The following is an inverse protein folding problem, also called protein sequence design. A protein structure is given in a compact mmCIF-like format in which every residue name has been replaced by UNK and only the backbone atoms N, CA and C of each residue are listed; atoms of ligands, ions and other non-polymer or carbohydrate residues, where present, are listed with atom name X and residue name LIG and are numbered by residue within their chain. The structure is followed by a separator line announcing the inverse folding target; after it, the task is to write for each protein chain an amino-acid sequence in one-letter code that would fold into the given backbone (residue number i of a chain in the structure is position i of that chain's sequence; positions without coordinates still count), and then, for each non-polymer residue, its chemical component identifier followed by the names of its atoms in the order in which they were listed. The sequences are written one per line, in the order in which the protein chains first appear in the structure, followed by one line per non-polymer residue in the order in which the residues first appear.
data_IF_074986219988
#
_entry.id   IF_074986219988
#
_cell.length_a   1.000
_cell.length_b   1.000
_cell.length_c   1.000
_cell.angle_alpha   90.00
_cell.angle_beta   90.00
_cell.angle_gamma   90.00
#
_symmetry.space_group_name_H-M   'P 1'
#
loop_
_entity.id
_entity.type
_entity.pdbx_description
1 polymer ?
#
# COMPACT_ATOMS: atom_id res chain seq x y z
N UNK A 1 21.05 16.56 -64.23
CA UNK A 1 21.35 16.13 -63.03
C UNK A 1 20.94 17.47 -61.55
N UNK A 2 19.81 17.36 -61.58
CA UNK A 2 18.48 18.43 -60.69
C UNK A 2 18.68 17.87 -59.26
N UNK A 3 19.27 18.76 -58.46
CA UNK A 3 19.99 18.39 -57.10
C UNK A 3 18.36 18.80 -56.46
N UNK A 4 18.05 17.89 -55.57
CA UNK A 4 16.81 18.08 -55.28
C UNK A 4 16.53 18.46 -53.87
N UNK A 5 16.55 19.55 -53.38
CA UNK A 5 16.95 20.36 -51.96
C UNK A 5 15.82 19.94 -51.19
N UNK A 6 15.12 19.11 -51.12
CA UNK A 6 13.70 19.16 -50.57
C UNK A 6 13.88 17.63 -49.20
N UNK A 7 15.12 18.09 -48.41
CA UNK A 7 15.23 16.61 -47.17
C UNK A 7 15.14 18.11 -45.47
N UNK A 8 14.04 18.36 -45.62
CA UNK A 8 13.28 18.84 -44.59
C UNK A 8 12.86 18.17 -43.47
N UNK A 9 13.75 16.92 -42.61
CA UNK A 9 13.32 16.34 -41.72
C UNK A 9 11.85 16.68 -41.36
N UNK A 10 10.99 16.27 -41.52
CA UNK A 10 9.86 16.69 -41.48
C UNK A 10 9.91 15.76 -39.58
N UNK A 11 9.82 16.54 -38.35
CA UNK A 11 9.74 15.90 -37.58
C UNK A 11 8.59 15.40 -37.15
N UNK A 12 8.63 13.43 -36.93
CA UNK A 12 7.11 13.01 -37.14
C UNK A 12 6.12 13.41 -35.90
N UNK A 13 4.79 13.75 -36.03
CA UNK A 13 3.64 14.39 -35.91
C UNK A 13 4.04 13.63 -34.43
N UNK A 14 4.22 12.89 -33.70
CA UNK A 14 4.43 12.54 -32.50
C UNK A 14 5.15 13.15 -31.86
N UNK A 15 6.14 13.47 -32.40
CA UNK A 15 7.07 14.40 -31.63
C UNK A 15 6.82 15.82 -31.41
N UNK A 16 6.52 16.35 -32.20
CA UNK A 16 5.72 17.60 -31.91
C UNK A 16 5.34 18.35 -31.08
N UNK A 17 3.99 16.83 -30.44
CA UNK A 17 2.86 16.88 -28.90
C UNK A 17 4.30 17.14 -27.87
N UNK A 18 5.20 16.86 -28.13
CA UNK A 18 6.36 16.90 -26.99
C UNK A 18 6.89 18.20 -26.73
N UNK A 19 6.68 19.19 -27.46
CA UNK A 19 7.61 20.20 -28.03
C UNK A 19 7.16 21.48 -27.58
N UNK A 20 7.52 22.33 -26.58
CA UNK A 20 7.20 23.63 -26.73
C UNK A 20 7.84 24.88 -27.41
N UNK A 21 7.06 25.75 -28.28
CA UNK A 21 7.11 26.39 -29.63
C UNK A 21 7.37 28.22 -28.37
N UNK A 22 8.59 28.35 -28.93
CA UNK A 22 8.70 29.70 -28.36
C UNK A 22 8.77 30.58 -29.32
N UNK A 23 7.52 31.53 -29.16
CA UNK A 23 7.38 32.31 -30.92
C UNK A 23 8.36 34.02 -30.79
N UNK A 24 9.40 34.37 -31.38
CA UNK A 24 9.99 35.60 -30.95
C UNK A 24 9.09 37.36 -30.77
N UNK A 25 10.07 37.89 -29.77
CA UNK A 25 8.92 38.70 -29.17
C UNK A 25 8.43 39.62 -30.35
N UNK A 26 9.10 40.34 -31.34
CA UNK A 26 8.87 41.47 -32.21
C UNK A 26 7.86 41.12 -32.86
N UNK A 27 6.89 39.92 -32.82
CA UNK A 27 5.69 39.40 -34.06
C UNK A 27 4.51 40.01 -33.26
N UNK A 28 4.70 40.30 -31.69
CA UNK A 28 3.65 40.46 -31.22
C UNK A 28 3.06 41.97 -30.87
N UNK A 29 2.20 42.00 -30.86
CA UNK A 29 1.00 43.27 -30.25
C UNK A 29 1.14 43.26 -28.89
N UNK A 30 1.87 44.78 -27.73
CA UNK A 30 1.47 44.21 -26.57
C UNK A 30 1.10 45.34 -25.94
N UNK A 31 -0.22 45.03 -24.77
CA UNK A 31 -0.37 46.09 -24.18
C UNK A 31 -0.99 45.99 -22.97
N UNK A 32 -0.36 46.76 -21.52
CA UNK A 32 -0.68 47.05 -20.59
C UNK A 32 -1.89 47.68 -19.87
N UNK A 33 -2.85 47.07 -19.77
CA UNK A 33 -4.60 47.34 -19.25
C UNK A 33 -4.46 47.14 -17.60
N UNK A 34 -5.62 48.07 -17.37
CA UNK A 34 -5.45 47.91 -16.01
C UNK A 34 -6.94 47.28 -15.77
N UNK A 35 -6.55 46.46 -14.58
CA UNK A 35 -7.67 45.39 -13.85
C UNK A 35 -8.28 46.22 -12.66
N UNK A 36 -9.54 46.49 -12.81
CA UNK A 36 -10.02 47.01 -11.59
C UNK A 36 -10.78 45.79 -10.51
N UNK A 37 -10.60 46.24 -9.00
CA UNK A 37 -10.08 45.29 -8.50
C UNK A 37 -11.40 44.61 -8.42
N UNK A 38 -12.85 45.26 -8.95
CA UNK A 38 -14.42 44.31 -8.80
C UNK A 38 -14.30 43.44 -9.79
N UNK A 39 -13.36 43.05 -10.96
CA UNK A 39 -13.31 42.14 -12.08
C UNK A 39 -13.15 40.81 -11.61
N UNK A 40 -14.19 39.73 -11.32
CA UNK A 40 -14.17 38.29 -11.06
C UNK A 40 -13.03 38.00 -12.09
N UNK A 41 -11.86 36.61 -11.58
CA UNK A 41 -11.42 36.19 -12.20
C UNK A 41 -11.69 35.47 -13.71
N UNK A 42 -13.65 35.29 -13.48
CA UNK A 42 -13.91 34.52 -14.77
C UNK A 42 -14.33 35.58 -15.46
N UNK A 43 -14.46 36.72 -15.06
CA UNK A 43 -15.03 38.05 -15.56
C UNK A 43 -13.29 38.78 -16.68
N UNK A 44 -12.19 38.72 -16.11
CA UNK A 44 -10.95 38.57 -17.08
C UNK A 44 -10.97 38.71 -18.62
N UNK A 45 -11.36 37.59 -18.74
CA UNK A 45 -11.24 37.07 -20.24
C UNK A 45 -12.07 37.54 -21.08
N UNK A 46 -13.77 38.06 -20.50
CA UNK A 46 -14.26 39.07 -21.08
C UNK A 46 -13.93 40.07 -21.27
N UNK A 47 -12.94 40.83 -20.26
CA UNK A 47 -12.67 42.41 -20.19
C UNK A 47 -11.14 42.04 -21.35
N UNK A 48 -10.57 41.12 -21.50
CA UNK A 48 -9.60 41.20 -22.53
C UNK A 48 -9.86 40.99 -24.04
N UNK A 49 -11.15 40.20 -23.97
CA UNK A 49 -11.81 39.82 -24.89
C UNK A 49 -12.31 41.62 -25.66
N UNK A 50 -12.87 41.96 -24.85
CA UNK A 50 -13.45 43.94 -24.98
C UNK A 50 -11.98 44.81 -25.19
N UNK A 51 -10.83 44.47 -24.85
CA UNK A 51 -9.79 45.02 -25.53
C UNK A 51 -8.87 44.65 -26.94
N UNK A 52 -9.13 43.55 -27.07
CA UNK A 52 -8.85 42.92 -28.32
C UNK A 52 -9.66 43.14 -29.13
N UNK A 53 -11.00 43.60 -29.63
CA UNK A 53 -12.09 44.28 -30.37
C UNK A 53 -11.80 45.37 -30.27
N UNK A 54 -10.95 46.44 -29.97
CA UNK A 54 -10.66 47.59 -30.01
C UNK A 54 -9.56 48.14 -31.28
N UNK A 55 -9.93 48.52 -32.20
CA UNK A 55 -9.21 48.59 -33.68
C UNK A 55 -7.71 49.57 -32.70
N UNK A 56 -7.39 49.74 -31.94
CA UNK A 56 -6.19 50.46 -31.67
C UNK A 56 -5.48 49.64 -30.59
N UNK A 57 -5.92 48.80 -30.65
CA UNK A 57 -4.78 47.57 -29.99
C UNK A 57 -4.31 46.90 -31.10
N UNK A 58 -5.17 46.80 -32.23
CA UNK A 58 -4.96 45.64 -33.40
C UNK A 58 -5.63 45.80 -34.46
N UNK A 59 -4.93 46.12 -35.84
CA UNK A 59 -5.76 46.40 -36.76
C UNK A 59 -6.26 45.10 -37.89
N UNK A 60 -6.30 43.94 -36.53
CA UNK A 60 -6.71 42.75 -37.10
C UNK A 60 -8.09 42.01 -36.77
N UNK A 61 -9.23 41.57 -36.80
CA UNK A 61 -10.12 41.02 -36.08
C UNK A 61 -9.52 39.81 -34.65
N UNK A 62 -10.25 39.54 -33.96
CA UNK A 62 -10.17 38.54 -32.69
C UNK A 62 -9.63 37.61 -33.37
N UNK A 63 -10.84 36.98 -33.99
CA UNK A 63 -10.38 35.56 -35.24
C UNK A 63 -9.33 35.69 -35.53
N UNK A 64 -8.79 36.21 -35.89
CA UNK A 64 -7.58 36.43 -36.85
C UNK A 64 -6.56 36.83 -35.85
N UNK A 65 -6.35 36.51 -34.29
CA UNK A 65 -5.55 37.07 -33.28
C UNK A 65 -5.20 35.38 -33.02
N UNK A 66 -3.92 34.73 -33.01
CA UNK A 66 -3.34 34.20 -31.89
C UNK A 66 -2.95 35.36 -30.70
N UNK A 67 -3.65 35.03 -29.35
CA UNK A 67 -4.09 35.83 -28.28
C UNK A 67 -3.61 35.01 -27.05
N UNK A 68 -2.78 35.89 -26.39
CA UNK A 68 -2.92 35.23 -24.29
C UNK A 68 -2.78 36.32 -23.57
N UNK A 69 -2.87 36.31 -22.80
CA UNK A 69 -2.80 37.86 -21.59
C UNK A 69 -2.07 36.75 -20.51
N UNK A 70 -1.91 38.02 -19.49
CA UNK A 70 -0.87 37.26 -17.92
C UNK A 70 -1.51 38.30 -17.05
N UNK A 71 -2.18 38.02 -15.83
CA UNK A 71 -2.32 38.65 -14.85
C UNK A 71 -1.83 37.74 -13.72
N UNK A 72 -1.89 38.61 -12.43
CA UNK A 72 -1.36 38.08 -11.24
C UNK A 72 -2.57 38.86 -10.14
N UNK A 73 -2.78 37.89 -8.88
CA UNK A 73 -3.36 38.99 -7.72
C UNK A 73 -2.44 39.59 -7.09
N UNK A 74 -0.94 40.04 -7.09
CA UNK A 74 -0.39 40.78 -6.53
C UNK A 74 -0.23 42.07 -6.88
N UNK A 75 -0.99 42.38 -8.67
CA UNK A 75 -0.79 43.11 -9.78
C UNK A 75 -2.62 43.44 -9.66
N UNK A 76 -2.99 45.14 -10.05
CA UNK A 76 -3.98 45.52 -10.63
C UNK A 76 -3.60 45.60 -12.25
N UNK A 77 -2.74 44.79 -12.66
CA UNK A 77 -2.60 45.14 -14.11
C UNK A 77 -2.76 43.94 -15.07
N UNK A 78 -3.41 43.59 -16.13
CA UNK A 78 -3.12 42.47 -17.28
C UNK A 78 -2.35 42.68 -18.40
N UNK A 79 -1.08 42.04 -18.68
CA UNK A 79 -0.45 42.06 -19.58
C UNK A 79 -0.91 41.08 -20.80
N UNK A 80 -1.12 41.93 -21.80
CA UNK A 80 -2.15 41.42 -22.97
C UNK A 80 -1.53 41.50 -24.49
N UNK A 81 -1.30 40.16 -24.67
CA UNK A 81 -0.60 40.07 -26.12
C UNK A 81 -1.06 39.07 -27.36
N UNK A 82 -0.90 39.53 -28.34
CA UNK A 82 -1.44 39.21 -29.43
C UNK A 82 -0.77 38.85 -30.62
N UNK A 83 -0.60 37.85 -31.98
CA UNK A 83 0.10 38.16 -33.11
C UNK A 83 -0.82 37.61 -34.20
N UNK A 84 -1.17 38.11 -35.67
CA UNK A 84 -2.15 37.66 -36.26
C UNK A 84 -1.80 36.21 -36.96
N UNK A 85 -2.51 35.35 -37.18
CA UNK A 85 -2.58 33.95 -37.59
C UNK A 85 -1.84 33.90 -38.94
N UNK A 86 -1.92 34.88 -40.03
CA UNK A 86 -1.28 34.89 -40.96
C UNK A 86 0.24 35.31 -41.14
N UNK A 87 0.54 36.22 -40.02
CA UNK A 87 1.90 36.33 -39.44
C UNK A 87 2.49 35.26 -39.21
N UNK A 88 2.13 34.53 -38.41
CA UNK A 88 2.26 32.71 -37.62
C UNK A 88 2.76 31.76 -39.19
N UNK A 89 1.56 32.13 -40.09
CA UNK A 89 1.81 31.40 -41.04
C UNK A 89 2.92 31.33 -42.22
N UNK A 90 3.15 32.65 -42.64
CA UNK A 90 4.36 33.27 -43.15
C UNK A 90 5.64 32.91 -42.72
N UNK A 91 5.35 32.61 -41.46
CA UNK A 91 6.88 32.20 -40.41
C UNK A 91 7.12 30.69 -40.67
N UNK A 92 6.40 29.67 -40.89
CA UNK A 92 6.55 27.98 -41.26
C UNK A 92 5.29 28.04 -39.98
N UNK A 93 4.75 28.27 -39.18
CA UNK A 93 4.12 27.92 -38.13
C UNK A 93 2.62 28.21 -38.27
N UNK A 94 2.30 26.74 -39.35
CA UNK A 94 0.68 26.90 -39.76
C UNK A 94 -0.31 26.10 -38.26
N UNK A 95 0.21 25.40 -38.01
CA UNK A 95 -0.53 24.63 -37.08
C UNK A 95 -0.34 24.35 -35.73
N UNK A 96 -0.34 25.33 -34.89
CA UNK A 96 0.19 25.50 -33.59
C UNK A 96 -0.47 24.42 -32.49
N UNK A 97 -1.35 24.01 -33.18
CA UNK A 97 -2.08 22.55 -32.54
C UNK A 97 -1.40 21.69 -32.41
N UNK A 98 0.06 21.33 -32.83
CA UNK A 98 0.46 20.34 -33.06
C UNK A 98 1.16 20.57 -31.92
N UNK A 99 2.13 21.70 -31.58
CA UNK A 99 2.78 21.46 -29.71
C UNK A 99 1.68 21.55 -29.10
N UNK A 100 3.15 20.77 -27.83
CA UNK A 100 2.75 20.83 -26.36
C UNK A 100 1.88 22.06 -25.83
N UNK A 101 2.51 23.14 -26.50
CA UNK A 101 2.39 24.70 -25.50
C UNK A 101 2.89 25.60 -26.63
N UNK A 102 2.69 26.56 -26.82
CA UNK A 102 3.13 27.84 -27.87
C UNK A 102 3.10 29.68 -27.08
N UNK A 103 4.36 29.59 -26.94
CA UNK A 103 4.20 31.34 -26.09
C UNK A 103 5.23 31.87 -26.83
N UNK A 104 4.76 33.30 -26.67
CA UNK A 104 5.81 34.10 -26.77
C UNK A 104 7.34 34.28 -26.23
N UNK A 105 8.33 34.37 -26.60
CA UNK A 105 9.48 34.13 -25.90
C UNK A 105 9.64 35.01 -24.63
N UNK A 106 9.33 36.09 -24.40
CA UNK A 106 9.39 37.02 -23.27
C UNK A 106 8.67 36.58 -22.21
N UNK A 107 7.14 35.27 -22.61
CA UNK A 107 6.60 34.93 -21.31
C UNK A 107 7.61 34.28 -20.21
N UNK A 108 8.68 34.17 -20.66
CA UNK A 108 9.51 33.37 -19.53
C UNK A 108 10.17 34.87 -18.75
N UNK A 109 9.63 36.19 -18.37
CA UNK A 109 9.86 36.98 -17.34
C UNK A 109 8.76 37.01 -16.35
N UNK A 110 7.58 36.77 -17.08
CA UNK A 110 6.56 37.10 -16.28
C UNK A 110 6.41 36.16 -14.95
N UNK A 111 5.99 37.07 -13.82
CA UNK A 111 5.97 36.16 -12.60
C UNK A 111 7.30 36.93 -11.91
N UNK A 112 8.13 37.56 -12.48
CA UNK A 112 9.62 37.98 -11.66
C UNK A 112 8.92 39.33 -10.86
N UNK A 113 9.53 39.19 -9.40
CA UNK A 113 9.17 40.69 -8.65
C UNK A 113 9.85 41.14 -8.28
N UNK A 114 9.98 42.43 -8.31
CA UNK A 114 11.38 43.01 -8.27
C UNK A 114 11.15 44.29 -6.90
N UNK A 115 12.36 45.01 -6.16
CA UNK A 115 11.88 45.78 -5.05
C UNK A 115 11.99 47.09 -5.60
N UNK A 116 12.23 47.25 -6.96
CA UNK A 116 12.47 48.74 -7.87
C UNK A 116 11.90 48.49 -8.72
N UNK A 117 11.30 49.83 -9.82
CA UNK A 117 11.15 49.78 -11.17
C UNK A 117 12.14 49.06 -11.90
N UNK A 118 12.10 48.22 -12.74
CA UNK A 118 13.28 47.55 -13.47
C UNK A 118 13.11 46.91 -14.95
N UNK A 119 13.91 47.20 -15.62
CA UNK A 119 13.70 46.93 -16.95
C UNK A 119 14.68 45.41 -17.24
N UNK A 120 14.29 44.26 -17.78
CA UNK A 120 14.98 43.23 -17.80
C UNK A 120 14.91 42.98 -19.26
N UNK A 121 16.27 42.64 -19.65
CA UNK A 121 16.82 41.88 -21.00
C UNK A 121 16.69 40.73 -21.34
N UNK A 122 16.37 40.11 -22.68
CA UNK A 122 15.78 39.09 -22.59
C UNK A 122 16.63 38.69 -23.78
N UNK A 123 17.69 37.75 -24.46
CA UNK A 123 17.68 37.18 -25.40
C UNK A 123 17.44 35.99 -25.79
N UNK A 124 16.76 35.42 -26.33
CA UNK A 124 16.36 34.14 -27.21
C UNK A 124 16.27 34.14 -28.94
N UNK A 125 16.99 33.00 -29.42
CA UNK A 125 17.68 32.96 -30.93
C UNK A 125 17.81 34.32 -31.04
N UNK A 126 17.24 34.55 -32.51
CA UNK A 126 17.68 36.19 -32.81
C UNK A 126 16.83 37.25 -32.23
N UNK A 127 15.96 37.48 -31.12
CA UNK A 127 15.42 38.39 -30.96
C UNK A 127 15.60 38.93 -29.22
N UNK A 128 16.13 40.25 -28.94
CA UNK A 128 16.33 40.64 -27.82
C UNK A 128 15.07 41.78 -27.55
N UNK A 129 14.29 41.21 -26.09
CA UNK A 129 13.33 41.70 -25.78
C UNK A 129 13.62 42.65 -24.22
N UNK A 130 13.31 43.28 -24.39
CA UNK A 130 12.84 44.63 -22.68
C UNK A 130 11.39 44.42 -22.07
N UNK A 131 11.65 43.96 -21.12
CA UNK A 131 10.68 43.85 -20.32
C UNK A 131 10.42 44.88 -19.18
N UNK A 132 9.56 45.79 -19.37
CA UNK A 132 9.37 47.09 -17.89
C UNK A 132 8.49 46.67 -16.89
N UNK A 133 9.20 46.45 -15.23
CA UNK A 133 8.11 45.44 -14.55
C UNK A 133 8.58 47.17 -13.04
N UNK A 134 7.04 47.17 -12.65
CA UNK A 134 6.62 48.28 -11.68
C UNK A 134 7.07 47.53 -9.95
N UNK A 135 7.19 48.38 -9.38
CA UNK A 135 7.89 47.90 -8.19
C UNK A 135 6.63 46.98 -7.66
N UNK A 136 7.43 45.52 -7.03
CA UNK A 136 6.78 44.70 -6.53
C UNK A 136 5.23 43.71 -7.70
N UNK A 137 5.35 44.06 -8.90
CA UNK A 137 4.05 44.06 -10.00
C UNK A 137 5.09 42.71 -10.91
N UNK A 138 4.45 41.59 -10.75
CA UNK A 138 4.97 40.38 -11.53
C UNK A 138 4.40 40.16 -13.02
N UNK A 139 3.47 41.41 -13.03
CA UNK A 139 3.37 41.99 -14.76
C UNK A 139 4.27 42.56 -15.24
N UNK A 140 4.73 42.49 -16.16
CA UNK A 140 5.59 43.71 -16.99
C UNK A 140 4.66 45.27 -17.56
N UNK A 141 4.57 46.18 -17.66
CA UNK A 141 4.33 47.02 -18.10
C UNK A 141 4.33 47.75 -19.31
N UNK A 142 5.64 46.92 -19.98
CA UNK A 142 5.63 47.07 -21.31
C UNK A 142 6.66 45.96 -21.46
N UNK A 143 6.42 45.38 -22.70
CA UNK A 143 7.40 44.69 -23.69
C UNK A 143 7.98 44.89 -24.98
N UNK A 144 9.01 45.28 -24.86
CA UNK A 144 9.71 45.70 -26.79
C UNK A 144 10.84 44.36 -27.10
N UNK A 145 10.01 44.34 -28.24
CA UNK A 145 10.94 43.24 -29.03
C UNK A 145 11.88 44.12 -29.99
N UNK A 146 12.93 43.74 -30.40
CA UNK A 146 13.88 43.79 -31.53
C UNK A 146 14.49 42.25 -32.42
N UNK A 147 14.30 42.18 -33.65
CA UNK A 147 15.12 40.99 -34.18
C UNK A 147 16.64 41.55 -34.26
N UNK A 148 17.68 40.78 -33.58
CA UNK A 148 18.65 40.68 -33.50
C UNK A 148 19.58 39.62 -34.39
N UNK A 149 21.01 39.12 -34.89
CA UNK A 149 21.40 38.41 -35.01
C UNK A 149 22.41 38.17 -34.01
N UNK A 150 22.52 37.64 -32.85
CA UNK A 150 22.63 36.74 -31.61
C UNK A 150 24.09 36.60 -31.98
N UNK A 151 25.17 36.45 -32.92
CA UNK A 151 26.65 36.24 -33.56
C UNK A 151 27.18 37.84 -33.49
N UNK A 152 26.30 38.58 -34.19
CA UNK A 152 27.02 39.86 -34.10
C UNK A 152 26.60 40.71 -33.19
N UNK A 153 27.38 40.72 -32.52
CA UNK A 153 28.16 42.24 -30.87
C UNK A 153 27.76 43.26 -31.31
N UNK A 154 28.27 43.80 -32.46
CA UNK A 154 27.66 45.24 -32.79
C UNK A 154 26.25 45.40 -32.96
N UNK A 155 25.70 44.40 -33.66
CA UNK A 155 23.88 44.35 -33.94
C UNK A 155 23.13 44.10 -32.59
N UNK A 156 23.17 43.33 -31.69
CA UNK A 156 22.80 43.69 -30.33
C UNK A 156 23.44 44.92 -29.87
N UNK A 157 24.60 45.45 -29.92
CA UNK A 157 24.87 46.76 -28.99
C UNK A 157 23.83 47.83 -29.75
N UNK A 158 23.54 47.88 -31.12
CA UNK A 158 22.32 48.53 -31.61
C UNK A 158 21.23 48.64 -31.04
N UNK A 159 21.04 47.09 -31.07
CA UNK A 159 19.30 47.04 -30.73
C UNK A 159 18.87 47.14 -29.26
N UNK A 160 19.63 46.65 -28.28
CA UNK A 160 19.95 47.53 -26.91
C UNK A 160 19.49 48.82 -27.15
N UNK A 161 20.43 49.33 -27.61
CA UNK A 161 20.41 50.87 -27.82
C UNK A 161 18.91 51.30 -28.15
N UNK A 162 18.38 50.70 -28.83
CA UNK A 162 16.85 51.33 -29.54
C UNK A 162 16.37 50.20 -28.56
N UNK A 163 16.06 49.32 -28.04
CA UNK A 163 15.49 48.90 -26.63
C UNK A 163 15.30 50.13 -25.79
N UNK A 164 16.44 50.28 -25.19
CA UNK A 164 16.26 51.45 -23.96
C UNK A 164 16.13 53.24 -24.24
N UNK A 165 16.34 53.18 -25.91
CA UNK A 165 15.29 54.44 -26.24
C UNK A 165 13.82 54.49 -25.85
N UNK A 166 13.20 53.03 -25.98
CA UNK A 166 11.78 53.24 -25.95
C UNK A 166 11.46 53.34 -24.51
N UNK A 167 12.64 52.62 -23.43
CA UNK A 167 12.32 52.73 -21.93
C UNK A 167 12.28 54.00 -21.53
N UNK A 168 11.38 54.32 -20.49
CA UNK A 168 11.84 55.53 -19.20
C UNK A 168 12.88 55.27 -18.98
N UNK A 169 14.04 55.51 -18.83
CA UNK A 169 14.98 55.25 -18.24
C UNK A 169 15.23 56.38 -16.79
N UNK A 170 14.30 57.24 -16.89
CA UNK A 170 14.46 58.03 -15.57
C UNK A 170 13.47 57.23 -14.54
N UNK A 171 12.71 56.31 -14.78
CA UNK A 171 11.60 55.95 -13.92
C UNK A 171 12.04 54.41 -13.99
N UNK A 172 12.94 53.44 -14.73
CA UNK A 172 12.97 51.71 -14.75
C UNK A 172 14.54 51.91 -14.98
N UNK A 173 15.11 50.95 -13.15
CA UNK A 173 16.23 50.84 -13.23
C UNK A 173 16.58 50.01 -14.49
N UNK A 174 17.52 49.98 -15.60
CA UNK A 174 17.72 48.47 -16.40
C UNK A 174 19.05 47.68 -15.51
N UNK A 175 18.51 46.33 -15.50
CA UNK A 175 19.90 45.72 -15.76
C UNK A 175 20.66 45.54 -16.39
N UNK A 176 22.13 45.51 -15.93
CA UNK A 176 23.26 45.61 -16.91
C UNK A 176 23.87 44.60 -17.42
N UNK A 177 23.04 43.22 -17.06
CA UNK A 177 23.46 42.32 -18.04
C UNK A 177 21.88 41.70 -19.08
N UNK A 178 22.19 40.69 -19.65
CA UNK A 178 21.28 40.29 -20.34
C UNK A 178 21.09 38.76 -20.11
N UNK A 179 19.77 38.64 -20.08
CA UNK A 179 19.16 37.14 -19.64
C UNK A 179 19.00 36.05 -21.24
N UNK A 180 19.43 34.88 -20.98
CA UNK A 180 19.21 33.80 -21.88
C UNK A 180 18.41 32.95 -21.47
N UNK A 181 17.53 32.76 -22.05
CA UNK A 181 16.50 31.27 -22.17
C UNK A 181 17.46 30.17 -22.32
N UNK A 182 17.33 29.29 -21.62
CA UNK A 182 18.32 27.94 -21.58
C UNK A 182 17.08 26.82 -21.92
N UNK A 183 16.23 26.47 -20.90
CA UNK A 183 15.21 25.27 -20.67
C UNK A 183 14.03 25.90 -20.13
N UNK A 184 13.37 25.58 -20.78
CA UNK A 184 11.99 25.30 -19.85
C UNK A 184 11.15 23.87 -19.48
N UNK A 185 10.86 24.04 -18.35
CA UNK A 185 10.55 22.14 -18.05
C UNK A 185 9.52 22.55 -16.61
N UNK A 186 8.92 21.14 -16.38
CA UNK A 186 7.80 20.93 -15.23
C UNK A 186 8.94 20.65 -14.35
N UNK A 187 8.55 21.09 -13.10
CA UNK A 187 9.27 20.85 -11.90
C UNK A 187 8.39 19.92 -11.22
N UNK A 188 8.52 18.81 -10.00
CA UNK A 188 7.59 18.08 -9.34
C UNK A 188 6.65 18.53 -8.64
N UNK A 189 7.06 19.69 -8.01
CA UNK A 189 5.69 20.18 -7.68
C UNK A 189 4.55 21.05 -8.72
N UNK A 190 4.61 20.87 -9.76
CA UNK A 190 4.07 20.92 -11.01
C UNK A 190 3.62 22.42 -11.69
N UNK A 191 4.79 23.05 -11.14
CA UNK A 191 4.95 24.38 -11.58
C UNK A 191 5.88 24.08 -13.13
N UNK A 192 5.85 25.25 -14.05
CA UNK A 192 6.36 25.26 -14.88
C UNK A 192 7.76 25.87 -14.55
N UNK A 193 9.12 26.02 -14.43
CA UNK A 193 10.12 26.82 -14.59
C UNK A 193 11.06 27.08 -16.13
N UNK A 194 11.20 28.37 -16.20
CA UNK A 194 12.29 28.73 -17.22
C UNK A 194 13.73 29.15 -16.87
N UNK A 195 14.36 28.31 -17.04
CA UNK A 195 15.96 27.98 -16.46
C UNK A 195 16.14 29.31 -17.80
N UNK A 196 17.13 30.60 -16.84
CA UNK A 196 17.76 31.57 -17.57
C UNK A 196 19.34 31.59 -17.09
N UNK A 197 20.36 32.24 -18.13
CA UNK A 197 21.35 32.62 -17.70
C UNK A 197 21.70 33.45 -17.99
N UNK A 198 23.15 34.09 -17.42
CA UNK A 198 23.34 35.78 -17.66
C UNK A 198 24.42 35.78 -19.32
N UNK A 199 24.21 36.18 -19.99
CA UNK A 199 25.49 36.61 -21.39
C UNK A 199 26.24 36.51 -20.83
N UNK A 200 26.99 37.40 -20.11
CA UNK A 200 28.41 38.13 -19.59
C UNK A 200 28.87 37.16 -18.28
N UNK A 201 28.26 36.31 -18.23
CA UNK A 201 28.60 35.23 -17.21
C UNK A 201 28.83 35.95 -15.67
N UNK A 202 27.66 36.33 -14.96
CA UNK A 202 27.50 36.55 -13.48
C UNK A 202 27.85 35.41 -12.47
N UNK A 203 27.80 35.34 -11.60
CA UNK A 203 28.53 34.55 -10.32
C UNK A 203 26.69 33.70 -10.54
N UNK A 204 27.00 32.05 -10.34
CA UNK A 204 25.68 31.01 -10.41
C UNK A 204 24.88 30.91 -9.49
N UNK A 205 25.60 31.83 -8.38
CA UNK A 205 24.56 32.11 -7.22
C UNK A 205 23.94 32.98 -6.99
N UNK A 206 23.47 33.97 -8.32
CA UNK A 206 22.38 34.94 -8.81
C UNK A 206 21.69 34.61 -9.50
N UNK A 207 21.69 33.82 -10.41
CA UNK A 207 20.81 32.26 -11.56
C UNK A 207 20.07 31.98 -10.49
N UNK A 208 20.18 31.58 -9.35
CA UNK A 208 18.94 30.03 -8.41
C UNK A 208 17.55 31.26 -8.24
N UNK A 209 18.22 32.29 -7.77
CA UNK A 209 16.83 33.72 -7.59
C UNK A 209 16.01 33.98 -8.28
N UNK A 210 16.73 33.77 -9.99
CA UNK A 210 15.50 34.77 -10.84
C UNK A 210 15.09 33.61 -12.21
N UNK A 211 15.08 32.01 -11.21
CA UNK A 211 13.99 31.51 -12.19
C UNK A 211 12.49 31.48 -12.06
N UNK A 212 12.09 31.59 -13.04
CA UNK A 212 10.09 32.39 -12.65
C UNK A 212 9.36 31.02 -13.05
N UNK A 213 8.84 30.70 -12.08
CA UNK A 213 7.64 29.75 -11.79
C UNK A 213 6.17 30.36 -12.24
N UNK A 214 5.87 29.23 -13.19
CA UNK A 214 4.19 29.84 -13.49
C UNK A 214 3.71 28.37 -13.07
N UNK A 215 2.24 28.79 -12.45
CA UNK A 215 1.61 27.84 -12.49
C UNK A 215 0.34 27.27 -13.85
N UNK A 216 0.26 26.14 -13.78
CA UNK A 216 -0.81 25.25 -14.67
C UNK A 216 -1.66 26.50 -15.43
N UNK A 217 -2.37 26.66 -14.33
CA UNK A 217 -3.64 27.79 -15.10
C UNK A 217 -2.89 28.81 -15.62
N UNK A 218 -1.82 29.87 -15.38
CA UNK A 218 -1.36 31.03 -15.90
C UNK A 218 -0.74 30.38 -17.26
N UNK A 219 -0.22 29.01 -17.37
CA UNK A 219 0.72 28.86 -18.23
C UNK A 219 -0.73 28.61 -19.51
N UNK A 220 -2.14 28.22 -19.90
CA UNK A 220 -3.38 28.17 -20.20
C UNK A 220 -3.39 29.46 -20.84
N UNK A 221 -3.01 30.85 -19.89
CA UNK A 221 -3.84 32.03 -20.15
C UNK A 221 -2.61 32.58 -21.15
N UNK A 222 -1.69 32.14 -20.78
CA UNK A 222 -0.64 33.10 -21.84
C UNK A 222 -0.39 31.97 -23.29
N UNK A 223 -0.78 30.83 -23.37
CA UNK A 223 -1.07 29.48 -24.62
C UNK A 223 -1.50 30.28 -25.52
N UNK A 224 -0.92 30.83 -27.20
CA UNK A 224 -1.39 30.83 -27.94
C UNK A 224 -1.96 30.56 -28.88
N UNK A 225 -2.49 29.10 -28.57
CA UNK A 225 -3.15 28.04 -29.53
C UNK A 225 -4.71 28.76 -29.25
N UNK A 226 -5.43 28.35 -30.67
CA UNK A 226 -7.21 28.76 -30.39
C UNK A 226 -7.42 28.74 -28.86
N UNK A 227 -8.47 29.44 -28.75
CA UNK A 227 -9.28 29.49 -27.21
C UNK A 227 -10.06 27.69 -27.53
N UNK A 228 -10.75 27.57 -28.59
CA UNK A 228 -11.54 26.23 -28.92
C UNK A 228 -10.79 24.96 -28.37
N UNK A 229 -9.79 24.92 -29.06
CA UNK A 229 -8.49 23.75 -28.76
C UNK A 229 -7.92 23.99 -27.32
N UNK A 230 -7.65 25.02 -26.69
CA UNK A 230 -7.46 25.01 -25.74
C UNK A 230 -8.22 24.89 -24.19
N UNK A 231 -9.50 24.94 -24.38
CA UNK A 231 -10.88 24.09 -24.01
C UNK A 231 -10.92 22.40 -24.06
N UNK A 232 -10.90 22.03 -25.41
CA UNK A 232 -10.72 20.80 -25.52
C UNK A 232 -9.97 20.08 -24.88
N UNK A 233 -8.79 20.40 -25.22
CA UNK A 233 -7.79 19.67 -24.41
C UNK A 233 -7.70 19.79 -22.76
N UNK A 234 -8.20 20.71 -22.30
CA UNK A 234 -7.38 20.80 -21.07
C UNK A 234 -9.27 20.25 -20.20
N UNK A 235 -10.22 19.83 -21.13
CA UNK A 235 -11.03 18.75 -20.94
C UNK A 235 -11.00 17.45 -20.96
N UNK A 236 -10.09 17.19 -21.98
CA UNK A 236 -9.45 16.08 -22.28
C UNK A 236 -8.83 15.76 -21.21
N UNK A 237 -7.78 16.48 -20.68
CA UNK A 237 -6.83 16.19 -19.11
C UNK A 237 -7.29 16.08 -18.13
N UNK A 238 -8.76 16.68 -18.07
CA UNK A 238 -9.54 17.30 -16.77
C UNK A 238 -10.12 15.14 -16.77
N UNK A 239 -10.61 14.87 -17.93
CA UNK A 239 -11.41 13.10 -18.53
C UNK A 239 -10.16 12.12 -17.79
N UNK A 240 -9.05 12.76 -18.64
CA UNK A 240 -8.16 11.44 -18.62
C UNK A 240 -7.72 11.23 -17.53
N UNK A 241 -7.26 12.81 -16.43
CA UNK A 241 -6.88 12.46 -15.09
C UNK A 241 -8.18 12.06 -13.90
N UNK A 242 -9.21 11.84 -14.45
CA UNK A 242 -10.98 11.26 -13.82
C UNK A 242 -10.75 10.05 -14.25
N UNK A 243 -10.30 9.37 -15.44
CA UNK A 243 -11.08 8.10 -15.60
C UNK A 243 -9.76 7.05 -15.73
N UNK A 244 -8.16 7.94 -14.71
CA UNK A 244 -7.33 7.45 -14.07
C UNK A 244 -7.27 6.95 -12.87
N UNK A 245 -7.93 8.35 -12.08
CA UNK A 245 -8.36 8.01 -10.78
C UNK A 245 -9.26 6.63 -10.76
N UNK A 246 -10.51 6.82 -11.43
CA UNK A 246 -11.14 5.94 -11.48
C UNK A 246 -11.05 4.41 -11.78
N UNK A 247 -10.03 3.82 -12.40
CA UNK A 247 -9.28 3.01 -12.81
C UNK A 247 -8.77 2.49 -11.58
N UNK A 248 -8.06 3.08 -11.00
CA UNK A 248 -7.28 2.52 -9.67
C UNK A 248 -8.46 2.89 -8.40
N UNK A 249 -8.71 3.37 -8.79
CA UNK A 249 -10.09 3.15 -7.11
C UNK A 249 -10.57 2.03 -7.12
N UNK A 250 -11.13 1.09 -8.96
CA UNK A 250 -12.00 0.26 -9.49
C UNK A 250 -10.80 -0.58 -9.11
N UNK A 251 -9.97 -1.08 -9.32
CA UNK A 251 -8.91 -1.74 -9.28
C UNK A 251 -8.43 -2.02 -8.17
N UNK A 252 -8.28 -1.12 -6.95
CA UNK A 252 -8.26 -0.83 -5.47
C UNK A 252 -9.55 -1.96 -4.72
N UNK A 253 -10.58 -1.33 -5.85
CA UNK A 253 -11.98 -1.87 -4.69
C UNK A 253 -12.11 -3.46 -5.12
N UNK A 254 -11.49 -4.09 -5.99
CA UNK A 254 -11.21 -5.26 -6.73
C UNK A 254 -10.00 -5.99 -5.68
N UNK A 255 -9.27 -5.44 -5.46
CA UNK A 255 -8.18 -6.14 -4.34
C UNK A 255 -8.79 -6.36 -2.95
N UNK A 256 -9.83 -4.76 -2.41
CA UNK A 256 -10.22 -5.74 -1.00
C UNK A 256 -11.36 -6.51 -1.26
N UNK A 257 -12.07 -6.59 -2.35
CA UNK A 257 -12.87 -7.61 -2.61
C UNK A 257 -12.11 -9.26 -2.93
N UNK A 258 -11.02 -9.29 -3.59
CA UNK A 258 -10.50 -10.64 -3.58
C UNK A 258 -9.99 -11.28 -2.14
N UNK A 259 -9.70 -9.95 -1.09
CA UNK A 259 -9.00 -10.05 -0.08
C UNK A 259 -9.72 -10.95 1.08
N UNK A 260 -10.97 -10.16 0.99
CA UNK A 260 -12.36 -10.62 1.65
C UNK A 260 -13.17 -11.98 1.09
N UNK A 261 -12.85 -12.54 -0.12
CA UNK A 261 -13.11 -13.70 -0.60
C UNK A 261 -12.04 -14.36 -0.15
N UNK A 262 -10.56 -14.11 0.10
CA UNK A 262 -9.87 -15.11 0.37
C UNK A 262 -9.65 -15.15 1.81
N UNK A 263 -10.26 -14.46 2.56
CA UNK A 263 -10.37 -14.15 4.20
C UNK A 263 -11.87 -15.52 4.22
N UNK A 264 -12.71 -15.06 3.78
CA UNK A 264 -13.78 -16.06 3.89
C UNK A 264 -13.59 -17.07 3.31
N UNK A 265 -13.01 -17.69 2.44
CA UNK A 265 -12.53 -19.22 1.66
C UNK A 265 -11.84 -19.62 3.29
N UNK A 266 -10.55 -18.67 3.74
CA UNK A 266 -9.27 -19.15 4.79
C UNK A 266 -10.63 -19.73 6.29
N UNK A 267 -11.67 -18.64 6.65
CA UNK A 267 -12.44 -19.46 7.70
C UNK A 267 -13.22 -20.41 7.38
N UNK A 268 -13.56 -20.29 6.01
CA UNK A 268 -14.27 -21.90 5.84
C UNK A 268 -13.57 -23.22 5.99
N UNK A 269 -12.23 -23.19 5.68
CA UNK A 269 -11.93 -24.16 5.69
C UNK A 269 -11.10 -24.47 7.43
N UNK A 270 -11.19 -23.44 7.62
CA UNK A 270 -11.07 -23.59 9.27
C UNK A 270 -12.69 -24.35 10.14
N UNK A 271 -13.26 -23.66 9.54
CA UNK A 271 -14.85 -23.62 10.47
C UNK A 271 -15.14 -25.38 10.18
N UNK A 272 -15.00 -26.03 8.68
CA UNK A 272 -15.28 -27.25 8.20
C UNK A 272 -14.01 -28.19 9.04
N UNK A 273 -13.00 -27.80 9.04
CA UNK A 273 -12.07 -28.28 10.10
C UNK A 273 -12.69 -28.42 11.35
N UNK A 274 -12.78 -27.42 12.22
CA UNK A 274 -13.22 -27.81 13.57
C UNK A 274 -14.79 -28.54 13.51
N UNK A 275 -15.57 -28.67 12.35
CA UNK A 275 -16.61 -29.07 12.63
C UNK A 275 -16.62 -31.18 12.35
N UNK A 276 -15.67 -31.35 11.74
CA UNK A 276 -14.99 -32.69 11.45
C UNK A 276 -14.30 -32.95 12.48
N UNK A 277 -13.70 -32.16 13.21
CA UNK A 277 -13.33 -33.17 14.77
C UNK A 277 -14.71 -32.79 15.32
N UNK A 278 -15.35 -32.01 15.87
CA UNK A 278 -16.45 -32.19 16.53
C UNK A 278 -17.31 -33.23 16.44
N UNK A 279 -17.53 -33.52 14.98
CA UNK A 279 -18.24 -34.82 14.37
C UNK A 279 -17.66 -36.33 14.93
N UNK A 280 -16.11 -36.37 14.97
CA UNK A 280 -15.53 -37.37 15.54
C UNK A 280 -15.71 -37.83 17.10
N UNK A 281 -15.25 -35.98 17.73
CA UNK A 281 -15.66 -36.09 19.44
C UNK A 281 -17.38 -36.49 19.66
N UNK A 282 -18.16 -36.14 18.68
CA UNK A 282 -19.55 -36.66 19.27
C UNK A 282 -19.71 -38.32 18.91
N UNK A 283 -18.56 -39.08 17.56
CA UNK A 283 -18.72 -40.18 17.39
C UNK A 283 -18.04 -41.11 18.47
N UNK A 284 -17.57 -40.82 19.59
CA UNK A 284 -16.54 -41.15 20.02
C UNK A 284 -17.45 -41.39 21.76
N UNK A 285 -18.50 -40.18 21.71
CA UNK A 285 -18.91 -40.25 23.23
C UNK A 285 -19.93 -41.31 23.55
N UNK A 286 -20.69 -41.86 22.68
CA UNK A 286 -21.64 -43.17 22.44
C UNK A 286 -20.57 -44.33 23.86
N UNK A 287 -19.10 -44.46 23.37
CA UNK A 287 -18.27 -45.08 23.70
C UNK A 287 -17.77 -45.29 25.22
N UNK A 288 -17.56 -43.61 25.50
CA UNK A 288 -16.84 -43.16 26.61
C UNK A 288 -18.58 -43.29 27.59
N UNK A 289 -19.76 -43.28 27.63
CA UNK A 289 -20.78 -43.58 28.68
C UNK A 289 -20.95 -45.02 28.13
N UNK A 290 -20.46 -46.21 27.32
CA UNK A 290 -20.61 -47.53 28.12
C UNK A 290 -19.31 -47.96 28.86
N UNK A 291 -18.17 -47.05 28.38
CA UNK A 291 -17.30 -47.29 29.38
C UNK A 291 -17.49 -46.57 30.48
N UNK A 292 -18.31 -45.73 31.17
CA UNK A 292 -18.63 -44.98 32.07
C UNK A 292 -19.67 -45.94 32.79
N UNK A 293 -20.75 -46.35 32.30
CA UNK A 293 -21.50 -47.21 33.05
C UNK A 293 -21.25 -48.40 33.27
N UNK A 294 -19.72 -49.15 32.78
CA UNK A 294 -19.56 -50.30 32.95
C UNK A 294 -18.62 -49.91 34.26
N UNK A 295 -17.34 -48.74 34.25
CA UNK A 295 -17.00 -48.29 35.45
C UNK A 295 -18.14 -48.23 36.66
N UNK A 296 -18.83 -47.76 36.55
CA UNK A 296 -20.32 -47.21 37.61
C UNK A 296 -20.99 -48.56 38.17
N UNK A 297 -21.03 -49.58 37.25
CA UNK A 297 -21.47 -51.51 37.63
C UNK A 297 -20.31 -51.62 38.40
N UNK A 298 -18.90 -51.60 37.93
CA UNK A 298 -18.13 -51.88 38.50
C UNK A 298 -17.85 -51.81 40.24
N UNK A 299 -17.91 -50.21 40.26
CA UNK A 299 -17.78 -49.31 41.42
C UNK A 299 -19.08 -49.64 42.41
N UNK A 300 -20.69 -49.94 42.29
CA UNK A 300 -21.28 -50.28 42.54
C UNK A 300 -21.08 -51.63 42.78
N UNK A 301 -20.33 -52.59 42.87
CA UNK A 301 -20.12 -53.94 43.11
C UNK A 301 -21.54 -55.07 42.60
N UNK A 302 -21.86 -54.53 41.52
CA UNK A 302 -23.31 -54.84 41.27
C UNK A 302 -22.88 -56.38 40.09
N UNK A 303 -21.68 -56.58 40.21
CA UNK A 303 -21.26 -57.36 39.23
C UNK A 303 -21.42 -58.92 40.45
N UNK A 304 -22.11 -59.62 40.45
CA UNK A 304 -22.25 -60.91 40.96
C UNK A 304 -21.89 -60.69 42.21
N UNK A 305 -22.23 -59.61 43.25
CA UNK A 305 -21.48 -59.80 44.46
C UNK A 305 -20.26 -59.81 45.17
N UNK A 306 -19.40 -59.51 44.23
CA UNK A 306 -17.68 -59.81 44.14
C UNK A 306 -16.89 -58.57 43.95
N UNK A 307 -16.16 -58.56 45.57
CA UNK A 307 -15.21 -57.23 45.38
C UNK A 307 -13.61 -57.66 45.01
N UNK A 308 -13.93 -57.58 43.68
CA UNK A 308 -12.60 -57.50 42.75
C UNK A 308 -11.74 -57.14 43.02
N UNK A 309 -11.96 -55.80 43.19
CA UNK A 309 -10.66 -54.77 43.65
C UNK A 309 -10.02 -54.80 44.84
N UNK A 310 -10.71 -55.27 45.75
CA UNK A 310 -10.60 -55.46 47.36
C UNK A 310 -9.43 -56.78 47.22
N UNK A 311 -10.50 -57.83 46.82
CA UNK A 311 -9.38 -59.19 46.48
C UNK A 311 -8.37 -59.22 45.49
N UNK A 312 -7.96 -58.49 44.92
CA UNK A 312 -6.83 -57.96 43.70
C UNK A 312 -5.55 -57.51 44.72
N UNK A 313 -6.22 -56.48 45.35
CA UNK A 313 -5.22 -55.76 46.43
C UNK A 313 -4.75 -56.18 47.44
N UNK A 314 -5.68 -57.47 47.92
CA UNK A 314 -5.12 -58.00 48.92
C UNK A 314 -3.86 -59.14 48.47
N UNK A 315 -4.10 -59.79 47.25
CA UNK A 315 -3.55 -60.64 46.58
C UNK A 315 -2.42 -59.95 46.30
N UNK A 316 -2.25 -58.98 45.87
CA UNK A 316 -1.42 -57.79 45.21
C UNK A 316 -0.61 -57.66 46.44
N UNK A 317 -1.03 -57.58 47.36
CA UNK A 317 -0.10 -57.05 48.83
C UNK A 317 0.88 -57.70 49.05
N UNK A 318 1.02 -59.44 48.29
CA UNK A 318 1.83 -60.51 49.07
C UNK A 318 2.72 -60.90 48.04
N UNK A 319 2.75 -59.87 47.33
CA UNK A 319 3.55 -60.04 45.60
C UNK A 319 5.18 -60.23 45.65
N UNK A 320 5.91 -60.12 46.98
CA UNK A 320 7.04 -59.77 46.90
C UNK A 320 7.78 -58.69 46.54
N UNK A 321 8.61 -57.93 47.28
CA UNK A 321 9.24 -56.65 47.17
C UNK A 321 10.72 -56.56 46.51
N UNK A 322 11.46 -57.61 45.52
CA UNK A 322 13.10 -57.49 45.67
C UNK A 322 13.85 -56.00 45.34
N UNK A 323 14.86 -55.74 45.39
CA UNK A 323 15.74 -54.22 45.83
C UNK A 323 15.12 -53.58 44.39
N UNK A 324 14.33 -54.64 43.14
CA UNK A 324 14.94 -53.62 41.58
C UNK A 324 13.25 -53.88 40.85
N UNK A 325 11.92 -54.06 42.62
CA UNK A 325 10.74 -54.03 42.20
C UNK A 325 10.44 -55.21 43.01
N UNK A 326 8.60 -55.25 41.88
CA UNK A 326 7.76 -56.40 42.61
C UNK A 326 8.65 -57.79 41.95
N UNK A 327 8.61 -58.90 42.56
CA UNK A 327 8.89 -60.63 42.36
C UNK A 327 8.19 -61.00 41.04
N UNK A 328 6.56 -59.92 41.42
CA UNK A 328 5.53 -60.81 40.34
C UNK A 328 4.27 -59.58 39.88
N UNK A 329 4.22 -60.34 38.76
CA UNK A 329 3.00 -59.53 37.98
C UNK A 329 1.91 -60.09 37.78
N UNK A 330 0.84 -59.77 37.86
CA UNK A 330 -0.34 -60.29 37.61
C UNK A 330 -1.11 -59.98 36.00
N UNK A 331 -1.14 -60.42 35.51
CA UNK A 331 -1.32 -60.65 33.57
C UNK A 331 -2.87 -60.62 33.41
N UNK A 332 -3.44 -61.39 34.09
CA UNK A 332 -4.84 -61.89 34.26
C UNK A 332 -5.80 -62.24 35.52
N UNK A 333 -6.88 -61.98 36.01
CA UNK A 333 -7.13 -62.61 37.10
C UNK A 333 -8.73 -62.89 36.89
N UNK A 334 -9.30 -64.30 37.04
CA UNK A 334 -10.45 -64.46 36.25
C UNK A 334 -11.18 -64.99 37.57
N UNK A 335 -12.49 -64.59 37.99
CA UNK A 335 -13.49 -64.84 39.17
C UNK A 335 -14.54 -65.96 38.58
N UNK A 336 -14.21 -66.81 39.04
CA UNK A 336 -15.38 -67.93 38.24
C UNK A 336 -16.66 -67.52 39.96
N UNK A 337 -16.22 -67.43 41.08
CA UNK A 337 -17.07 -67.04 42.23
C UNK A 337 -16.79 -66.56 42.96
N UNK A 338 -17.22 -66.08 44.05
CA UNK A 338 -16.86 -65.12 45.19
C UNK A 338 -15.60 -64.98 45.31
N UNK A 339 -15.48 -66.36 45.53
CA UNK A 339 -14.19 -66.59 46.76
C UNK A 339 -13.53 -67.87 46.16
N UNK A 340 -13.97 -68.11 44.60
CA UNK A 340 -12.97 -68.82 43.88
C UNK A 340 -12.17 -67.35 42.53
N UNK A 341 -10.60 -67.89 43.11
CA UNK A 341 -9.86 -66.81 41.74
C UNK A 341 -8.64 -67.73 40.79
N UNK A 342 -8.66 -67.74 39.81
CA UNK A 342 -7.72 -68.19 38.65
C UNK A 342 -6.81 -66.71 38.20
N UNK A 343 -5.57 -66.89 39.08
CA UNK A 343 -4.76 -65.84 38.58
C UNK A 343 -3.55 -66.40 37.46
N UNK A 344 -3.19 -65.44 36.94
CA UNK A 344 -2.46 -65.66 35.98
C UNK A 344 -1.21 -64.73 35.82
N UNK A 345 0.13 -65.07 35.71
CA UNK A 345 0.85 -63.80 35.73
C UNK A 345 2.37 -64.14 35.33
N UNK A 346 3.69 -63.41 35.78
CA UNK A 346 4.74 -63.64 35.57
C UNK A 346 5.99 -63.58 36.59
N UNK A 347 6.44 -64.46 36.94
CA UNK A 347 7.38 -64.18 38.37
C UNK A 347 8.64 -64.31 37.74
N UNK A 348 10.09 -63.81 38.42
CA UNK A 348 11.23 -63.62 38.08
C UNK A 348 11.69 -64.81 38.38
N UNK A 349 11.24 -65.60 39.52
CA UNK A 349 11.75 -66.81 39.19
C UNK A 349 10.41 -68.09 39.88
N UNK A 350 10.91 -68.99 39.56
CA UNK A 350 9.68 -70.48 40.41
C UNK A 350 9.82 -70.21 42.05
N UNK A 351 11.08 -69.64 42.61
CA UNK A 351 11.12 -69.75 43.95
C UNK A 351 10.09 -68.05 44.76
N UNK A 352 10.04 -67.32 43.71
CA UNK A 352 9.35 -66.05 44.25
C UNK A 352 7.91 -66.74 43.71
N UNK A 353 7.51 -67.37 42.92
CA UNK A 353 5.97 -67.98 42.67
C UNK A 353 5.79 -68.74 44.12
N UNK A 354 6.44 -69.50 44.43
CA UNK A 354 6.19 -70.23 45.70
C UNK A 354 6.34 -69.54 47.15
N UNK A 355 7.28 -68.66 47.06
CA UNK A 355 7.70 -67.37 48.49
C UNK A 355 5.74 -66.97 48.34
N UNK A 356 5.61 -66.40 47.33
CA UNK A 356 4.06 -65.63 46.95
C UNK A 356 2.95 -66.77 47.33
N UNK A 357 2.90 -67.93 47.31
CA UNK A 357 1.88 -68.95 47.58
C UNK A 357 2.26 -68.94 48.90
N UNK A 358 3.39 -69.51 49.57
CA UNK A 358 3.76 -69.99 50.98
C UNK A 358 3.50 -67.98 51.87
N UNK A 359 3.47 -67.14 51.45
CA UNK A 359 3.05 -65.91 52.05
C UNK A 359 1.48 -66.28 52.05
N UNK A 360 0.60 -66.38 51.04
CA UNK A 360 -1.08 -66.17 50.87
C UNK A 360 -1.39 -67.36 51.76
N UNK A 361 -0.65 -68.18 51.84
CA UNK A 361 -1.02 -69.36 52.68
C UNK A 361 -0.97 -69.24 54.68
N UNK A 362 0.30 -68.36 54.89
CA UNK A 362 0.56 -68.28 55.86
C UNK A 362 -0.02 -67.57 56.66
N UNK A 363 -0.37 -66.62 55.91
CA UNK A 363 -1.31 -65.27 56.30
C UNK A 363 -2.58 -65.45 55.84
N UNK A 364 -3.36 -66.86 55.62
CA UNK A 364 -4.66 -66.68 55.35
C UNK A 364 -5.08 -66.25 54.80
N UNK A 365 -4.66 -65.28 53.90
CA UNK A 365 -5.23 -64.66 52.59
C UNK A 365 -6.33 -65.33 51.55
N UNK A 366 -5.20 -66.88 51.15
CA UNK A 366 -5.87 -67.36 50.15
C UNK A 366 -5.29 -68.63 50.25
N UNK A 367 -5.72 -69.60 49.89
CA UNK A 367 -5.59 -70.82 49.66
C UNK A 367 -5.27 -71.40 48.73
N UNK A 368 -4.02 -72.23 47.54
CA UNK A 368 -4.46 -72.84 46.58
C UNK A 368 -5.38 -73.92 46.21
N UNK A 369 -6.24 -74.21 45.42
CA UNK A 369 -6.86 -75.13 45.02
C UNK A 369 -6.81 -76.21 44.85
N UNK A 370 -7.25 -77.32 45.32
CA UNK A 370 -6.46 -78.60 45.50
C UNK A 370 -8.02 -79.37 44.10
N UNK A 371 -7.24 -80.28 43.28
CA UNK A 371 -8.32 -81.24 42.53
C UNK A 371 -8.85 -82.25 43.59
N UNK A 372 -9.86 -82.65 42.82
CA UNK A 372 -10.13 -83.90 43.49
C UNK A 372 -8.87 -85.47 43.95
N UNK A 373 -7.93 -85.15 43.62
CA UNK A 373 -7.44 -85.69 43.55
C UNK A 373 -5.97 -85.44 45.22
N UNK A 374 -6.37 -84.54 45.43
CA UNK A 374 -5.73 -83.60 46.60
C UNK A 374 -4.80 -83.12 45.92
N UNK A 375 -4.13 -83.14 44.63
CA UNK A 375 -2.96 -82.16 44.17
C UNK A 375 -3.91 -80.90 43.92
N UNK A 376 -2.48 -79.79 44.36
CA UNK A 376 -2.60 -78.13 43.96
C UNK A 376 -3.09 -78.02 42.27
N UNK A 377 -3.97 -77.21 42.35
CA UNK A 377 -3.97 -77.14 40.41
C UNK A 377 -3.45 -75.37 40.65
N UNK A 378 -1.80 -75.84 39.82
CA UNK A 378 -1.32 -74.71 40.03
C UNK A 378 0.14 -75.27 38.60
N UNK A 379 0.06 -74.18 37.45
CA UNK A 379 0.66 -74.47 36.36
C UNK A 379 1.96 -73.86 36.04
N UNK A 380 3.05 -73.65 36.25
CA UNK A 380 4.37 -73.26 36.23
C UNK A 380 5.22 -73.60 35.21
N UNK A 381 5.39 -72.58 34.37
CA UNK A 381 6.57 -72.67 33.18
C UNK A 381 7.49 -71.86 33.17
N UNK A 382 8.57 -72.26 32.93
CA UNK A 382 9.85 -71.72 32.79
C UNK A 382 10.61 -71.73 31.32
N UNK A 383 10.43 -70.79 30.76
CA UNK A 383 10.77 -70.59 29.39
C UNK A 383 12.14 -69.57 29.20
N UNK A 384 13.24 -69.86 28.57
CA UNK A 384 14.43 -68.47 28.46
C UNK A 384 13.90 -67.58 29.07
N UNK A 385 14.56 -67.62 30.57
CA UNK A 385 14.64 -66.44 31.76
C UNK A 385 12.99 -66.17 31.98
N UNK A 386 11.86 -66.24 31.47
CA UNK A 386 10.75 -65.72 31.71
C UNK A 386 10.17 -66.98 32.66
N UNK A 387 9.34 -66.78 33.94
CA UNK A 387 8.37 -67.89 34.56
C UNK A 387 7.20 -67.29 34.51
N UNK A 388 6.08 -68.06 33.68
CA UNK A 388 5.00 -67.75 33.94
C UNK A 388 3.97 -68.61 34.95
N UNK A 389 2.99 -68.56 35.44
CA UNK A 389 2.02 -69.15 36.33
C UNK A 389 0.94 -68.31 36.18
N UNK A 390 -0.30 -69.92 35.96
CA UNK A 390 -1.37 -69.71 36.26
C UNK A 390 -1.97 -71.03 37.72
N UNK A 391 -2.80 -70.25 38.85
CA UNK A 391 -3.30 -70.75 39.75
C UNK A 391 -4.30 -70.27 40.30
N UNK A 392 -5.26 -71.26 40.71
CA UNK A 392 -6.11 -71.28 41.55
C UNK A 392 -6.25 -71.02 42.34
N UNK A 393 -6.95 -69.65 43.18
CA UNK A 393 -7.15 -70.04 44.73
C UNK A 393 -8.27 -69.63 45.58
N UNK A 394 -8.54 -70.57 46.40
CA UNK A 394 -9.86 -70.29 47.10
C UNK A 394 -9.56 -69.27 48.32
N UNK A 395 -10.19 -67.46 48.16
CA UNK A 395 -9.80 -66.89 48.97
C UNK A 395 -10.38 -67.26 50.48
N UNK A 396 -9.44 -66.98 51.22
CA UNK A 396 -10.03 -66.77 52.70
C UNK A 396 -10.92 -65.86 52.93
N UNK A 397 -12.26 -65.93 53.39
CA UNK A 397 -13.25 -65.01 54.25
C UNK A 397 -13.10 -64.32 54.88
N UNK A 398 -12.51 -62.67 55.13
CA UNK A 398 -13.28 -62.01 55.80
C UNK A 398 -13.40 -60.45 55.19
N UNK A 399 -14.47 -59.69 54.50
CA UNK A 399 -14.56 -58.22 54.23
C UNK A 399 -15.20 -57.72 55.60
N UNK A 400 -13.98 -56.48 55.89
CA UNK A 400 -14.63 -55.81 56.80
C UNK A 400 -15.72 -54.74 56.00
N UNK A 401 -17.14 -54.74 56.62
CA UNK A 401 -18.17 -54.16 56.33
C UNK A 401 -17.85 -52.99 56.31
N UNK A 402 -17.83 -51.95 54.80
CA UNK A 402 -17.44 -50.76 54.99
C UNK A 402 -18.57 -49.91 55.90
N UNK A 403 -18.20 -49.01 56.64
CA UNK A 403 -19.14 -47.73 56.99
C UNK A 403 -19.46 -46.89 55.80
N UNK A 404 -21.30 -47.03 55.89
CA UNK A 404 -21.41 -45.78 54.92
C UNK A 404 -20.88 -44.41 55.19
N UNK A 405 -20.68 -43.61 53.80
CA UNK A 405 -20.97 -42.32 53.60
C UNK A 405 -20.49 -41.26 54.80
N UNK A 406 -19.68 -40.22 54.06
CA UNK A 406 -19.70 -38.92 54.27
C UNK A 406 -20.13 -38.09 53.00
N UNK A 407 -21.25 -37.35 53.18
CA UNK A 407 -21.93 -36.69 52.28
C UNK A 407 -20.91 -35.65 52.06
N UNK A 408 -20.36 -35.70 51.05
CA UNK A 408 -19.12 -34.11 50.23
C UNK A 408 -20.21 -33.31 49.30
N UNK A 409 -20.47 -32.41 50.47
CA UNK A 409 -21.17 -31.17 49.70
C UNK A 409 -20.34 -30.67 48.81
N UNK A 410 -21.14 -30.44 47.84
CA UNK A 410 -20.30 -29.18 45.88
C UNK A 410 -20.91 -28.30 46.31
N UNK A 411 -19.55 -27.12 46.02
CA UNK A 411 -20.08 -25.87 45.99
C UNK A 411 -20.64 -25.37 44.62
N UNK A 412 -21.90 -24.28 45.19
CA UNK A 412 -22.67 -23.82 44.36
C UNK A 412 -21.75 -23.28 42.98
N UNK A 413 -22.23 -23.51 41.53
CA UNK A 413 -21.85 -22.65 40.91
C UNK A 413 -22.21 -20.85 40.72
N UNK A 414 -21.84 -20.12 40.70
CA UNK A 414 -22.21 -18.45 40.38
C UNK A 414 -22.09 -18.62 39.17
N UNK A 415 -23.07 -18.05 38.55
CA UNK A 415 -23.73 -16.85 37.33
C UNK A 415 -22.56 -15.91 37.24
N UNK A 416 -22.36 -15.96 36.03
CA UNK A 416 -21.66 -14.64 35.13
C UNK A 416 -22.96 -13.93 35.09
N UNK A 417 -22.93 -12.66 35.24
CA UNK A 417 -23.53 -11.07 35.36
C UNK A 417 -23.00 -10.95 33.99
#
# INVERSE_FOLDING_TARGET
MEDNPDNGSSLPLGELREITLLIPGEHFFCECISCPESVEEKEIEDLVLGVLEKDEFSPYPVDQLAWGFYNSPESNHIFLFATPFSKLRNLGWQNLELFRRVFPSFVSLFGANFEKPTTRLLLHEETLSAGCFEKESPVPKAIFSFPIDPEDEEALGIARGKLLSLVDLEHYDVEADILVLEEFFRTKDGFFKFEHKWLVGKDPKLELEQNVLLGADKLWKVDLRPPVFKETEQKRRRFSRLRWQAMVSWGLGMAAVLVLLAGVSYLKVISSGKAADAQRMYAEVPKVREDQKLLEKLRQNKLGGIDVFGALGRLGNHRGFGQDGPELWFSQAHFESRNEVKLEGQGKNVEAINTFIENLEKKKVANIRKNRSGEEIREIESDGGKTTFEIEFDLMEELPKQASSEESTLPKEAEPG
#
